data_IF_376825624072
#
_entry.id   IF_376825624072
#
_cell.length_a   1.000
_cell.length_b   1.000
_cell.length_c   1.000
_cell.angle_alpha   90.00
_cell.angle_beta   90.00
_cell.angle_gamma   90.00
#
_symmetry.space_group_name_H-M   'P 1'
#
loop_
_entity.id
_entity.type
_entity.pdbx_description
1 polymer ?
#
# COMPACT_ATOMS: atom_id res chain seq x y z
N UNK A 1 -5.73 2.18 -23.61
CA UNK A 1 -5.49 3.31 -24.28
C UNK A 1 -5.97 4.69 -23.71
N UNK A 2 -7.25 5.24 -24.43
CA UNK A 2 -7.84 6.75 -23.74
C UNK A 2 -8.62 5.95 -22.34
N UNK A 3 -9.29 5.16 -22.09
CA UNK A 3 -10.06 4.81 -20.96
C UNK A 3 -9.18 4.90 -19.58
N UNK A 4 -7.85 4.78 -19.78
CA UNK A 4 -6.55 4.25 -18.51
C UNK A 4 -6.26 5.40 -18.15
N UNK A 5 -5.87 6.35 -19.02
CA UNK A 5 -5.09 7.82 -18.98
C UNK A 5 -6.51 8.85 -18.40
N UNK A 6 -7.95 8.30 -18.76
CA UNK A 6 -9.34 8.93 -18.22
C UNK A 6 -9.23 8.58 -16.29
N UNK A 7 -8.93 7.33 -16.21
CA UNK A 7 -9.12 6.60 -14.65
C UNK A 7 -8.16 6.79 -14.20
N UNK A 8 -6.50 6.83 -14.46
CA UNK A 8 -5.37 7.55 -13.69
C UNK A 8 -5.55 9.31 -13.56
N UNK A 9 -6.46 9.67 -14.34
CA UNK A 9 -6.66 11.05 -13.89
C UNK A 9 -7.25 11.31 -12.94
N UNK A 10 -8.61 10.31 -12.80
CA UNK A 10 -9.57 10.59 -11.78
C UNK A 10 -9.49 10.28 -10.66
N UNK A 11 -8.52 9.38 -10.26
CA UNK A 11 -7.34 8.73 -8.88
C UNK A 11 -6.84 9.96 -8.79
N UNK A 12 -6.14 10.19 -9.47
CA UNK A 12 -5.20 11.72 -9.16
C UNK A 12 -6.22 12.66 -8.63
N UNK A 13 -7.08 13.15 -8.81
CA UNK A 13 -8.08 13.76 -8.60
C UNK A 13 -8.52 13.51 -7.10
N UNK A 14 -9.02 12.54 -6.78
CA UNK A 14 -9.46 11.74 -5.53
C UNK A 14 -8.45 12.29 -4.44
N UNK A 15 -6.89 11.91 -4.49
CA UNK A 15 -5.90 12.17 -3.87
C UNK A 15 -6.02 13.74 -3.60
N UNK A 16 -5.69 14.32 -4.63
CA UNK A 16 -5.86 16.24 -4.57
C UNK A 16 -6.66 16.77 -4.30
N UNK A 17 -8.18 16.10 -4.07
CA UNK A 17 -9.45 16.67 -3.65
C UNK A 17 -8.72 16.49 -2.08
N UNK A 18 -8.41 15.47 -2.12
CA UNK A 18 -8.90 15.11 -0.29
C UNK A 18 -6.94 15.62 0.27
N UNK A 19 -6.04 16.43 -0.19
CA UNK A 19 -4.67 16.62 -0.09
C UNK A 19 -5.63 18.03 0.24
N UNK A 20 -6.15 18.78 -0.81
CA UNK A 20 -6.94 20.38 -0.33
C UNK A 20 -7.93 20.25 1.27
N UNK A 21 -8.18 19.39 0.79
CA UNK A 21 -8.85 19.35 2.52
C UNK A 21 -7.61 18.74 3.56
N UNK A 22 -6.46 18.98 3.43
CA UNK A 22 -5.81 18.41 4.57
C UNK A 22 -5.38 17.32 4.90
N UNK A 23 -5.80 16.42 3.94
CA UNK A 23 -5.22 15.00 4.34
C UNK A 23 -3.48 15.02 3.97
N UNK A 24 -2.75 14.01 4.90
CA UNK A 24 -1.16 13.67 5.05
C UNK A 24 -1.22 13.00 3.63
N UNK A 25 -0.66 13.25 2.73
CA UNK A 25 -0.10 12.36 1.38
C UNK A 25 1.14 12.28 1.79
N UNK A 26 1.29 10.36 1.34
CA UNK A 26 2.29 9.27 1.59
C UNK A 26 2.33 8.92 0.30
N UNK A 27 3.69 7.98 0.04
CA UNK A 27 4.20 7.05 -1.10
C UNK A 27 4.19 6.08 -0.27
N UNK A 28 4.12 4.44 -0.55
CA UNK A 28 4.47 3.52 0.11
C UNK A 28 5.04 2.58 -1.16
N UNK A 29 6.05 2.37 -0.59
CA UNK A 29 7.08 1.04 -1.48
C UNK A 29 6.93 -0.50 -0.70
N UNK A 30 6.14 -0.85 -1.90
CA UNK A 30 6.00 -2.69 -0.60
C UNK A 30 6.93 -3.01 -1.77
N UNK A 31 7.98 -3.89 -0.85
CA UNK A 31 9.38 -4.86 -1.35
C UNK A 31 8.87 -6.48 -1.21
N UNK A 32 9.07 -7.36 -1.90
CA UNK A 32 8.24 -8.18 -1.75
C UNK A 32 9.42 -9.31 -1.41
N UNK A 33 9.54 -10.35 -0.89
CA UNK A 33 10.31 -11.59 -0.77
C UNK A 33 9.64 -12.30 -2.08
N UNK A 34 11.02 -13.66 -2.53
CA UNK A 34 10.40 -14.02 -3.39
C UNK A 34 8.81 -14.95 -3.26
N UNK A 35 7.97 -14.91 -4.43
CA UNK A 35 6.59 -15.05 -4.57
C UNK A 35 6.62 -16.10 -5.92
N UNK A 36 5.95 -17.29 -5.08
CA UNK A 36 5.64 -18.40 -6.06
C UNK A 36 4.36 -18.14 -7.09
N UNK A 37 4.86 -18.80 -8.39
CA UNK A 37 3.76 -19.14 -9.20
C UNK A 37 3.77 -18.09 -10.53
N UNK A 38 3.15 -18.10 -11.71
CA UNK A 38 3.03 -17.42 -12.95
C UNK A 38 2.81 -15.63 -12.07
N UNK A 39 3.07 -14.72 -13.20
CA UNK A 39 3.54 -13.08 -13.41
C UNK A 39 1.96 -13.00 -12.66
N UNK A 40 0.82 -13.32 -12.83
CA UNK A 40 -0.24 -12.99 -12.79
C UNK A 40 -0.55 -13.13 -11.28
N UNK A 41 -0.45 -14.85 -11.54
CA UNK A 41 -0.34 -15.05 -9.54
C UNK A 41 0.40 -14.44 -8.46
N UNK A 42 1.87 -14.01 -9.03
CA UNK A 42 2.41 -13.12 -8.00
C UNK A 42 2.24 -11.38 -8.12
N UNK A 43 1.23 -10.75 -9.12
CA UNK A 43 0.75 -9.81 -8.79
C UNK A 43 -0.43 -9.89 -8.30
N UNK A 44 -1.60 -10.83 -8.32
CA UNK A 44 -2.69 -11.01 -6.99
C UNK A 44 -2.40 -11.21 -5.73
N UNK A 45 -0.89 -11.68 -5.56
CA UNK A 45 -1.01 -11.75 -3.69
C UNK A 45 -0.48 -10.68 -3.23
N UNK A 46 0.65 -9.75 -4.31
CA UNK A 46 1.02 -8.55 -3.92
C UNK A 46 0.27 -7.70 -3.74
N UNK A 47 -1.05 -7.51 -3.98
CA UNK A 47 -2.12 -6.85 -4.23
C UNK A 47 -3.07 -7.52 -2.83
N UNK A 48 -3.28 -8.58 -2.89
CA UNK A 48 -3.70 -9.09 -1.51
C UNK A 48 -2.67 -8.74 0.05
N UNK A 49 -1.04 -8.66 -0.28
CA UNK A 49 -0.75 -8.36 0.87
C UNK A 49 -0.61 -6.43 0.75
N UNK A 50 -1.13 -6.42 -0.15
CA UNK A 50 -1.39 -4.43 0.11
C UNK A 50 -2.72 -4.43 1.28
N UNK A 51 -3.66 -5.21 0.31
CA UNK A 51 -4.80 -4.95 1.57
C UNK A 51 -4.74 -5.56 2.90
N UNK A 52 -4.01 -6.45 3.43
CA UNK A 52 -3.41 -6.81 4.42
C UNK A 52 -2.91 -5.70 5.27
N UNK A 53 -1.99 -5.34 4.55
CA UNK A 53 -1.39 -4.31 5.06
C UNK A 53 -2.52 -2.86 5.71
N UNK A 54 -3.12 -2.24 4.67
CA UNK A 54 -4.02 -2.14 5.06
C UNK A 54 -4.82 -1.83 6.11
N UNK A 55 -5.45 -3.00 6.05
CA UNK A 55 -6.80 -3.40 7.13
C UNK A 55 -5.73 -3.57 8.50
N UNK A 56 -4.64 -4.04 8.28
CA UNK A 56 -3.42 -4.10 9.44
C UNK A 56 -3.10 -2.79 10.01
N UNK A 57 -2.93 -1.66 9.49
CA UNK A 57 -3.00 0.15 9.74
C UNK A 57 -4.18 0.32 10.51
N UNK A 58 -5.25 0.42 9.10
CA UNK A 58 -6.44 0.34 10.07
C UNK A 58 -7.25 -0.21 11.52
N UNK A 59 -6.59 -1.14 11.97
CA UNK A 59 -7.00 -1.89 13.05
C UNK A 59 -6.43 -1.03 14.02
N UNK A 60 -4.92 -0.24 13.57
CA UNK A 60 -3.81 0.63 14.87
C UNK A 60 -4.21 1.89 14.87
N UNK A 61 -4.55 2.42 13.71
CA UNK A 61 -5.37 3.84 13.89
C UNK A 61 -6.80 4.34 14.30
N UNK A 62 -7.53 3.46 13.64
CA UNK A 62 -9.02 3.50 14.35
C UNK A 62 -9.08 2.34 15.37
N UNK A 63 -10.11 2.86 16.77
CA UNK A 63 -10.68 1.86 17.30
C UNK A 63 -12.07 1.22 16.36
N UNK A 64 -12.66 1.39 15.75
CA UNK A 64 -13.69 0.53 15.33
C UNK A 64 -13.79 1.36 13.99
N UNK A 65 -12.54 0.71 12.67
CA UNK A 65 -12.69 1.06 11.51
C UNK A 65 -13.91 0.67 10.57
N UNK A 66 -14.64 -0.66 11.42
CA UNK A 66 -15.71 -1.04 10.30
C UNK A 66 -16.95 -0.23 10.31
N UNK A 67 -17.18 0.95 11.35
CA UNK A 67 -17.76 2.18 11.68
C UNK A 67 -17.64 2.79 11.36
N UNK A 68 -16.58 3.39 10.72
CA UNK A 68 -16.47 4.36 9.87
C UNK A 68 -16.89 4.64 8.77
N UNK A 69 -17.50 6.08 7.84
CA UNK A 69 -17.59 6.22 6.53
C UNK A 69 -16.42 5.66 5.80
N UNK A 70 -16.89 5.15 4.66
CA UNK A 70 -15.83 4.79 3.81
C UNK A 70 -14.99 6.10 3.08
N UNK A 71 -15.47 7.15 3.32
CA UNK A 71 -15.04 8.47 3.11
C UNK A 71 -13.79 9.14 4.46
N UNK A 72 -14.13 8.75 5.70
CA UNK A 72 -12.97 8.90 6.71
C UNK A 72 -11.86 8.08 6.68
N UNK A 73 -11.69 7.08 5.82
CA UNK A 73 -11.11 6.03 5.73
C UNK A 73 -9.58 6.28 5.04
N UNK A 74 -8.69 6.07 5.14
CA UNK A 74 -7.44 6.53 4.20
C UNK A 74 -7.34 6.46 3.32
N UNK A 75 -7.26 6.53 1.32
CA UNK A 75 -7.44 6.29 0.36
C UNK A 75 -6.15 6.10 -0.03
N UNK A 76 -6.52 4.76 -0.62
CA UNK A 76 -4.79 4.01 -1.69
C UNK A 76 -4.86 3.89 -2.66
N UNK A 77 -4.57 4.54 -3.77
CA UNK A 77 -4.50 4.06 -5.39
C UNK A 77 -3.26 3.40 -5.39
N UNK A 78 -3.21 1.98 -5.75
CA UNK A 78 -1.68 1.53 -6.15
C UNK A 78 -1.72 0.36 -7.12
N UNK A 79 -0.46 0.23 -7.95
CA UNK A 79 -0.53 -1.08 -8.77
C UNK A 79 0.95 -1.32 -8.42
N UNK A 80 1.06 -2.58 -9.67
CA UNK A 80 2.66 -2.89 -9.70
C UNK A 80 3.37 -2.36 -10.40
N UNK A 81 4.59 -1.95 -10.45
CA UNK A 81 5.28 -1.31 -10.91
C UNK A 81 6.87 -2.08 -11.07
N UNK A 82 6.84 -1.46 -12.38
CA UNK A 82 8.27 -2.41 -12.86
C UNK A 82 9.60 -1.79 -12.43
N UNK A 83 10.87 -2.18 -11.80
CA UNK A 83 12.01 -1.44 -11.50
C UNK A 83 12.68 -0.60 -12.39
N UNK A 84 12.39 0.38 -12.62
CA UNK A 84 12.87 1.29 -13.51
C UNK A 84 13.92 1.84 -13.01
N UNK A 85 15.32 1.01 -13.62
CA UNK A 85 16.68 1.70 -13.40
C UNK A 85 16.76 3.36 -13.94
N UNK A 86 16.99 4.38 -13.17
CA UNK A 86 18.23 5.66 -13.44
C UNK A 86 19.29 5.06 -13.11
N UNK A 87 20.15 4.69 -14.13
CA UNK A 87 21.90 4.84 -13.90
C UNK A 87 22.59 4.60 -12.64
N UNK A 88 22.36 3.37 -12.18
CA UNK A 88 23.27 3.07 -11.14
C UNK A 88 23.69 1.42 -11.09
N UNK A 89 25.03 1.21 -11.65
CA UNK A 89 25.48 -0.37 -11.38
C UNK A 89 25.45 -0.60 -9.99
N UNK A 90 24.32 -1.73 -9.48
CA UNK A 90 23.98 -1.88 -9.07
C UNK A 90 24.11 -3.64 -9.02
N UNK A 91 24.67 -4.42 -8.05
CA UNK A 91 25.27 -5.65 -8.18
C UNK A 91 23.85 -7.11 -8.29
N UNK A 92 23.65 -7.87 -9.76
CA UNK A 92 22.68 -8.05 -10.53
C UNK A 92 22.07 -9.17 -9.70
N UNK A 93 21.60 -9.38 -8.06
CA UNK A 93 21.63 -10.45 -7.22
C UNK A 93 20.01 -10.13 -6.67
N UNK A 94 19.58 -7.99 -6.30
CA UNK A 94 18.39 -8.01 -6.41
C UNK A 94 17.42 -7.75 -7.19
N UNK A 95 17.84 -7.67 -8.34
CA UNK A 95 17.24 -7.17 -9.38
C UNK A 95 16.34 -8.21 -10.26
N UNK A 96 16.18 -9.55 -9.70
CA UNK A 96 15.64 -10.93 -10.51
C UNK A 96 14.45 -11.14 -9.26
N UNK A 97 14.30 -10.91 -8.26
CA UNK A 97 13.29 -11.22 -7.02
C UNK A 97 12.06 -10.46 -7.85
N UNK A 98 11.68 -11.91 -7.77
CA UNK A 98 9.82 -11.92 -8.33
C UNK A 98 9.66 -10.66 -9.82
N UNK A 99 10.74 -11.17 -10.70
CA UNK A 99 10.52 -10.36 -11.80
C UNK A 99 10.82 -8.97 -11.86
N UNK A 100 11.70 -8.28 -11.10
CA UNK A 100 11.76 -7.24 -10.52
C UNK A 100 10.32 -6.28 -10.24
N UNK A 101 9.17 -7.14 -9.66
CA UNK A 101 7.83 -6.58 -9.54
C UNK A 101 7.97 -6.02 -8.05
N UNK A 102 7.53 -4.54 -7.79
CA UNK A 102 7.46 -3.90 -6.40
C UNK A 102 6.13 -3.47 -6.63
N UNK A 103 5.23 -3.29 -5.79
CA UNK A 103 3.91 -2.59 -5.77
C UNK A 103 4.23 -1.80 -5.31
N UNK A 104 3.60 -0.16 -5.88
CA UNK A 104 3.85 1.38 -5.65
C UNK A 104 2.16 1.84 -4.64
N UNK A 105 2.18 2.62 -3.86
CA UNK A 105 0.86 2.49 -3.23
C UNK A 105 1.27 4.79 -2.85
N UNK A 106 0.29 5.63 -3.70
CA UNK A 106 -0.12 6.88 -3.19
C UNK A 106 -1.02 6.77 -1.96
N UNK A 107 -0.83 7.29 -0.97
CA UNK A 107 -2.09 7.11 0.17
C UNK A 107 -2.24 8.64 0.35
N UNK A 108 -3.58 9.04 0.36
CA UNK A 108 -3.92 9.93 1.39
C UNK A 108 -4.77 9.91 2.83
N UNK A 109 -4.24 10.45 3.45
CA UNK A 109 -4.35 9.82 5.40
C UNK A 109 -5.08 10.70 5.78
N UNK A 110 -6.41 10.68 6.45
CA UNK A 110 -6.95 11.56 6.93
C UNK A 110 -6.40 11.85 8.43
N UNK A 111 -6.41 13.95 8.93
CA UNK A 111 -5.60 14.35 10.01
C UNK A 111 -6.50 13.65 11.07
N UNK A 112 -7.42 13.68 11.43
CA UNK A 112 -8.75 14.13 12.44
C UNK A 112 -9.13 12.67 12.80
N UNK A 113 -8.93 11.82 12.61
CA UNK A 113 -9.35 10.61 12.77
C UNK A 113 -8.12 9.30 13.70
N UNK A 114 -7.14 9.39 13.22
CA UNK A 114 -6.29 8.86 13.68
C UNK A 114 -5.89 8.81 14.86
N UNK A 115 -5.31 7.21 15.97
CA UNK A 115 -5.01 7.81 17.00
C UNK A 115 -3.21 7.42 16.69
N UNK A 116 -3.01 7.85 15.48
CA UNK A 116 -1.30 7.66 15.67
C UNK A 116 -0.82 9.81 15.95
N UNK A 117 0.00 8.90 17.16
CA UNK A 117 0.72 10.24 17.31
C UNK A 117 1.82 10.56 16.70
N UNK A 118 1.95 10.43 15.10
CA UNK A 118 3.07 10.52 14.41
C UNK A 118 2.64 10.56 13.21
N UNK A 119 3.83 10.60 12.05
CA UNK A 119 3.51 10.50 10.86
C UNK A 119 3.04 9.00 10.62
N UNK A 120 2.45 8.98 9.13
CA UNK A 120 2.03 7.47 8.77
C UNK A 120 3.51 6.37 8.32
N UNK A 121 5.18 7.64 7.61
CA UNK A 121 5.60 7.22 7.42
C UNK A 121 6.81 7.05 8.78
N UNK A 122 6.48 7.81 9.92
CA UNK A 122 7.51 7.73 10.94
C UNK A 122 7.25 6.06 11.48
N UNK A 123 5.35 6.29 11.62
CA UNK A 123 4.75 4.98 12.17
C UNK A 123 5.25 3.46 11.41
N UNK A 124 5.18 3.92 10.11
CA UNK A 124 5.30 2.20 9.61
C UNK A 124 7.19 1.97 9.38
N UNK A 125 7.93 2.86 9.61
CA UNK A 125 9.80 3.38 10.00
C UNK A 125 9.65 2.30 11.62
N UNK A 126 8.73 2.66 12.39
CA UNK A 126 8.98 2.59 13.29
C UNK A 126 8.94 0.74 14.14
N UNK A 127 7.61 0.55 13.20
CA UNK A 127 6.84 -0.54 13.49
C UNK A 127 7.10 -1.62 12.09
N UNK A 128 8.48 -1.42 11.41
CA UNK A 128 8.80 -2.44 10.56
C UNK A 128 8.42 -4.29 10.94
N UNK A 129 8.94 -4.37 11.45
CA UNK A 129 8.80 -5.92 12.29
C UNK A 129 7.16 -6.48 12.38
N UNK A 130 6.27 -5.27 12.44
CA UNK A 130 4.65 -5.35 12.06
C UNK A 130 4.26 -6.33 10.76
N UNK A 131 4.91 -5.45 9.93
CA UNK A 131 4.49 -5.86 8.20
C UNK A 131 5.78 -6.86 7.77
N UNK A 132 6.96 -6.54 8.12
CA UNK A 132 7.89 -7.23 7.34
C UNK A 132 8.83 -8.53 8.00
N UNK A 133 9.45 -9.33 7.09
CA UNK A 133 10.52 -11.01 7.49
C UNK A 133 10.56 -11.53 6.75
N UNK A 134 11.82 -12.47 6.92
CA UNK A 134 12.27 -13.24 5.84
C UNK A 134 11.42 -14.57 6.03
N UNK A 135 10.46 -14.56 6.62
CA UNK A 135 9.27 -16.12 6.29
C UNK A 135 7.98 -15.40 5.91
N UNK A 136 7.50 -13.49 5.63
CA UNK A 136 6.14 -13.12 5.31
C UNK A 136 6.66 -12.78 3.88
N UNK A 137 5.75 -11.99 3.38
CA UNK A 137 5.63 -12.03 1.47
C UNK A 137 6.40 -10.54 2.06
N UNK A 138 6.28 -9.26 2.36
CA UNK A 138 7.16 -8.46 2.50
C UNK A 138 8.34 -8.74 3.39
N UNK A 139 9.62 -8.15 1.79
CA UNK A 139 10.81 -7.85 2.83
C UNK A 139 11.59 -6.87 3.38
N UNK A 140 10.63 -5.77 2.70
CA UNK A 140 10.59 -3.91 3.54
C UNK A 140 9.64 -3.41 2.63
N UNK A 141 9.08 -2.47 3.93
CA UNK A 141 7.97 -1.69 3.67
C UNK A 141 8.09 -0.01 3.68
N UNK A 142 8.41 0.58 2.43
CA UNK A 142 9.50 1.96 2.88
C UNK A 142 7.69 2.93 2.63
N UNK A 143 7.83 3.80 3.63
CA UNK A 143 7.06 4.91 4.07
C UNK A 143 7.46 6.23 3.40
N UNK A 144 7.06 7.47 2.47
CA UNK A 144 7.71 8.58 2.54
C UNK A 144 6.66 10.08 2.46
N UNK A 145 6.93 10.46 2.44
CA UNK A 145 5.98 12.07 3.18
C UNK A 145 5.99 12.95 1.44
N UNK A 146 4.83 12.41 1.23
CA UNK A 146 4.55 13.45 0.02
C UNK A 146 4.62 14.92 0.55
N UNK A 147 4.94 15.98 -0.35
CA UNK A 147 5.46 16.96 0.45
C UNK A 147 4.59 18.24 0.58
N UNK A 148 4.87 19.12 1.68
CA UNK A 148 3.69 19.38 2.83
C UNK A 148 2.86 20.69 1.84
N UNK A 149 3.20 21.48 0.96
CA UNK A 149 2.45 22.03 0.31
C UNK A 149 1.59 21.24 -0.76
N UNK A 150 0.03 21.45 0.03
CA UNK A 150 -0.79 21.23 -1.51
C UNK A 150 -0.64 21.16 -2.62
N UNK A 151 0.15 22.44 -3.40
CA UNK A 151 0.35 22.37 -4.89
C UNK A 151 1.27 21.61 -5.67
N UNK A 152 2.80 21.37 -4.22
CA UNK A 152 3.51 20.45 -4.66
C UNK A 152 3.20 19.07 -4.54
N UNK A 153 2.22 18.89 -3.41
CA UNK A 153 1.46 17.15 -3.26
C UNK A 153 0.71 16.91 -4.34
N UNK A 154 0.04 17.44 -4.67
CA UNK A 154 -0.86 17.30 -6.11
C UNK A 154 -0.08 17.02 -7.55
N UNK A 155 0.84 18.73 -7.80
CA UNK A 155 1.97 18.00 -9.14
C UNK A 155 2.96 16.51 -8.60
N UNK A 156 2.97 16.65 -7.41
CA UNK A 156 4.36 15.18 -6.70
C UNK A 156 3.18 13.91 -7.20
N UNK A 157 1.95 14.00 -6.68
CA UNK A 157 0.93 12.69 -6.75
C UNK A 157 0.21 12.20 -8.63
N UNK A 158 0.60 13.53 -8.98
CA UNK A 158 0.30 12.83 -10.68
C UNK A 158 1.75 12.75 -11.16
N UNK A 159 2.59 13.18 -11.07
CA UNK A 159 4.36 13.13 -10.95
C UNK A 159 4.08 10.87 -10.97
N UNK A 160 3.93 10.91 -9.60
CA UNK A 160 4.46 9.41 -9.37
C UNK A 160 2.86 8.44 -10.31
N UNK A 161 1.56 8.79 -10.14
CA UNK A 161 1.20 8.43 -10.95
C UNK A 161 0.95 8.08 -12.36
N UNK A 162 2.05 8.94 -12.91
CA UNK A 162 2.31 8.54 -14.54
C UNK A 162 3.55 7.66 -14.79
N UNK A 163 4.37 8.08 -13.48
CA UNK A 163 5.10 6.64 -13.72
C UNK A 163 5.17 5.71 -13.54
N UNK A 164 3.61 5.31 -12.58
CA UNK A 164 3.41 4.35 -12.52
C UNK A 164 2.75 3.88 -14.09
N UNK A 165 3.79 2.71 -14.87
CA UNK A 165 3.15 2.54 -15.91
C UNK A 165 2.30 1.22 -15.73
N UNK A 166 0.92 1.75 -15.94
CA UNK A 166 -0.20 0.79 -15.65
C UNK A 166 -0.79 0.12 -16.92
N UNK A 167 -1.75 -1.08 -16.48
CA UNK A 167 -2.60 -1.47 -17.50
C UNK A 167 -3.93 -1.22 -16.42
N UNK A 168 -4.99 -1.07 -16.96
CA UNK A 168 -5.91 -0.98 -15.86
C UNK A 168 -6.15 -1.83 -14.95
N UNK A 169 -6.02 -2.87 -15.59
CA UNK A 169 -6.80 -4.27 -14.80
C UNK A 169 -5.95 -4.39 -13.20
N UNK A 170 -4.84 -4.11 -13.01
CA UNK A 170 -4.26 -4.31 -12.25
C UNK A 170 -3.99 -3.24 -10.74
N UNK A 171 -4.44 -1.85 -11.07
CA UNK A 171 -4.79 -0.82 -10.18
C UNK A 171 -5.76 -1.18 -8.88
N UNK A 172 -5.19 -1.00 -7.97
CA UNK A 172 -5.98 -1.25 -6.91
C UNK A 172 -6.08 -0.01 -5.56
N UNK A 173 -7.56 0.04 -5.17
CA UNK A 173 -8.01 1.38 -4.89
C UNK A 173 -8.80 0.64 -3.43
N UNK A 174 -8.19 0.79 -2.48
CA UNK A 174 -8.96 0.90 -1.04
C UNK A 174 -9.70 2.22 -0.53
N UNK A 175 -9.99 2.52 0.53
CA UNK A 175 -10.82 1.59 1.09
C UNK A 175 -12.25 0.40 0.15
N UNK A 176 -12.07 -0.86 -0.20
CA UNK A 176 -13.01 -1.50 -0.93
C UNK A 176 -14.20 -1.59 -0.43
N UNK A 177 -15.59 -1.18 -1.24
CA UNK A 177 -17.01 -1.26 -0.76
C UNK A 177 -17.20 -3.07 -0.41
N UNK A 178 -17.95 -3.00 0.63
CA UNK A 178 -18.60 -4.06 1.40
C UNK A 178 -19.15 -5.54 0.24
N UNK A 179 -19.23 -4.69 -0.98
CA UNK A 179 -19.63 -5.35 -2.20
C UNK A 179 -18.90 -5.92 -3.10
N UNK A 180 -17.48 -5.54 -2.97
CA UNK A 180 -16.10 -5.39 -3.72
C UNK A 180 -14.79 -6.57 -2.89
N UNK A 181 -15.42 -6.65 -1.50
CA UNK A 181 -13.98 -7.38 -0.85
C UNK A 181 -14.41 -9.04 -1.02
N UNK A 182 -13.54 -9.64 -1.83
CA UNK A 182 -13.04 -10.91 -2.01
C UNK A 182 -13.10 -11.98 -0.51
N UNK A 183 -13.53 -12.91 -0.76
CA UNK A 183 -13.30 -14.03 0.77
C UNK A 183 -12.39 -14.39 0.44
N UNK A 184 -11.63 -14.39 2.07
CA UNK A 184 -10.35 -14.88 2.36
C UNK A 184 -9.88 -15.79 1.47
N UNK A 185 -8.80 -16.04 0.94
CA UNK A 185 -8.96 -17.68 0.18
C UNK A 185 -7.73 -19.03 1.30
N UNK A 186 -7.92 -19.66 1.07
CA UNK A 186 -7.76 -20.66 2.76
C UNK A 186 -6.25 -20.61 3.31
N UNK A 187 -5.16 -19.98 2.05
CA UNK A 187 -3.83 -19.70 2.73
C UNK A 187 -3.61 -18.48 3.29
N UNK A 188 -4.15 -17.10 3.30
CA UNK A 188 -4.56 -16.53 4.00
C UNK A 188 -5.28 -16.60 5.26
N UNK A 189 -6.35 -17.29 5.21
CA UNK A 189 -6.95 -18.05 6.76
C UNK A 189 -6.36 -18.42 7.31
N UNK A 190 -4.77 -19.47 7.29
CA UNK A 190 -4.11 -19.51 7.46
C UNK A 190 -3.10 -18.92 8.24
N UNK A 191 -2.61 -18.05 7.43
CA UNK A 191 -1.76 -16.95 7.60
C UNK A 191 -2.30 -15.93 9.30
N UNK A 192 -3.86 -15.79 8.67
CA UNK A 192 -4.16 -15.04 10.07
C UNK A 192 -4.06 -15.39 11.67
N UNK A 193 -5.14 -17.37 10.84
CA UNK A 193 -4.38 -18.04 12.07
C UNK A 193 -3.40 -17.80 13.05
N UNK A 194 -2.00 -18.25 12.25
CA UNK A 194 -0.90 -18.29 12.54
C UNK A 194 -0.20 -17.10 13.01
N UNK A 195 -1.14 -15.70 12.62
CA UNK A 195 -0.46 -14.52 13.10
C UNK A 195 -1.14 -14.29 14.55
N UNK A 196 -2.08 -14.68 14.32
CA UNK A 196 -3.40 -14.73 16.00
C UNK A 196 -2.61 -15.69 16.78
N UNK A 197 -2.02 -16.69 16.39
CA UNK A 197 -1.01 -17.46 17.50
C UNK A 197 -0.28 -17.03 18.15
N UNK A 198 0.76 -16.86 16.88
CA UNK A 198 2.41 -15.75 17.15
C UNK A 198 1.79 -14.52 18.38
N UNK A 199 0.29 -13.54 18.19
CA UNK A 199 0.06 -12.84 19.18
C UNK A 199 -0.43 -13.37 20.44
N UNK A 200 -0.97 -14.49 20.72
CA UNK A 200 -0.99 -15.20 21.74
C UNK A 200 0.03 -15.63 22.80
N UNK A 201 1.59 -16.06 21.72
CA UNK A 201 2.74 -16.39 22.55
C UNK A 201 3.55 -15.41 22.89
N UNK A 202 3.36 -14.24 22.39
CA UNK A 202 4.17 -12.98 23.32
C UNK A 202 3.73 -12.47 24.48
N UNK A 203 4.27 -12.35 25.60
CA UNK A 203 3.59 -11.84 27.02
C UNK A 203 3.36 -10.85 26.85
N UNK A 204 2.12 -10.24 27.46
CA UNK A 204 2.05 -8.93 27.93
C UNK A 204 3.52 -8.47 28.41
N UNK A 205 4.42 -7.91 27.76
CA UNK A 205 5.41 -7.04 28.65
C UNK A 205 4.47 -5.24 28.95
#
# INVERSE_FOLDING_TARGET
MRKDKELIQAYGRMIMERAAEGWACHQLAFMFNQLSGSRSAKVKQMQEEVERTYAKILSHVYRHPKKKPLDDLPLWIGAPDLHVFKNQKSTHVDCNINDGLHFQVIVAFPPWTTRLKSSLSEYISLHQERFVGPTRYLSRLHASDLAETQDYAAEYVLKTIKKLDFGSDDILVLPKSSSEMSRLTNWERRQVKREGALRRLKPAG
#
